data_IF_326278193891
#
_entry.id   IF_326278193891
#
_cell.length_a   1.000
_cell.length_b   1.000
_cell.length_c   1.000
_cell.angle_alpha   90.00
_cell.angle_beta   90.00
_cell.angle_gamma   90.00
#
_symmetry.space_group_name_H-M   'P 1'
#
loop_
_entity.id
_entity.type
_entity.pdbx_description
1 polymer ?
#
# COMPACT_ATOMS: atom_id res chain seq x y z
N UNK A 1 -22.82 6.17 70.57
CA UNK A 1 -23.23 6.76 69.16
C UNK A 1 -21.64 6.71 68.34
N UNK A 2 -21.94 5.76 67.04
CA UNK A 2 -20.57 5.42 66.25
C UNK A 2 -20.93 6.96 64.98
N UNK A 3 -19.53 7.19 64.77
CA UNK A 3 -18.96 8.35 63.41
C UNK A 3 -19.01 7.68 62.60
N UNK A 4 -19.74 7.67 61.46
CA UNK A 4 -19.99 6.87 59.90
C UNK A 4 -18.73 8.12 59.11
N UNK A 5 -17.90 7.25 59.18
CA UNK A 5 -16.70 7.75 58.05
C UNK A 5 -17.08 8.08 56.66
N UNK A 6 -17.11 9.56 56.18
CA UNK A 6 -17.49 9.69 54.79
C UNK A 6 -16.53 9.42 53.96
N UNK A 7 -16.42 8.10 53.62
CA UNK A 7 -15.74 8.28 52.57
C UNK A 7 -16.08 7.73 50.86
N UNK A 8 -16.60 7.98 50.28
CA UNK A 8 -17.99 7.84 49.12
C UNK A 8 -17.42 8.92 47.86
N UNK A 9 -16.41 9.11 47.26
CA UNK A 9 -15.98 9.77 45.79
C UNK A 9 -14.96 9.16 45.40
N UNK A 10 -14.43 8.53 45.85
CA UNK A 10 -13.00 8.13 44.94
C UNK A 10 -13.42 6.86 43.51
N UNK A 11 -14.39 6.27 43.95
CA UNK A 11 -15.18 5.06 42.54
C UNK A 11 -15.41 5.28 41.01
N UNK A 12 -15.96 6.69 41.06
CA UNK A 12 -16.72 7.07 39.78
C UNK A 12 -15.60 7.30 38.72
N UNK A 13 -13.87 7.97 39.21
CA UNK A 13 -13.04 8.17 37.85
C UNK A 13 -12.40 7.19 37.70
N UNK A 14 -12.23 5.92 37.90
CA UNK A 14 -12.13 4.32 37.42
C UNK A 14 -12.63 4.17 36.39
N UNK A 15 -14.22 4.20 36.21
CA UNK A 15 -15.02 3.82 35.40
C UNK A 15 -14.83 4.40 33.88
N UNK A 16 -14.82 6.44 34.47
CA UNK A 16 -14.37 6.94 33.13
C UNK A 16 -13.46 6.63 32.24
N UNK A 17 -12.36 6.50 32.95
CA UNK A 17 -11.30 6.22 32.38
C UNK A 17 -10.68 4.71 31.45
N UNK A 18 -11.81 3.76 31.93
CA UNK A 18 -12.01 2.52 31.40
C UNK A 18 -12.71 2.63 30.27
N UNK A 19 -14.19 3.09 30.47
CA UNK A 19 -14.43 3.44 29.14
C UNK A 19 -14.20 4.11 27.95
N UNK A 20 -13.09 5.11 28.66
CA UNK A 20 -11.91 6.06 27.57
C UNK A 20 -10.94 4.86 27.00
N UNK A 21 -10.97 4.15 27.64
CA UNK A 21 -9.61 2.96 27.47
C UNK A 21 -10.25 2.03 26.64
N UNK A 22 -11.50 1.43 26.87
CA UNK A 22 -12.18 0.35 26.10
C UNK A 22 -12.82 1.32 24.55
N UNK A 23 -13.00 2.32 24.44
CA UNK A 23 -13.28 3.15 23.08
C UNK A 23 -11.97 2.93 22.74
N UNK A 24 -10.75 3.23 23.13
CA UNK A 24 -8.84 3.16 22.72
C UNK A 24 -9.13 1.66 22.38
N UNK A 25 -9.66 0.75 23.08
CA UNK A 25 -9.24 -0.87 22.42
C UNK A 25 -10.14 -1.06 21.99
N UNK A 26 -10.74 -0.69 20.92
CA UNK A 26 -11.43 -1.90 19.92
C UNK A 26 -10.51 -2.31 18.80
N UNK A 27 -10.53 -3.53 18.61
CA UNK A 27 -9.91 -4.26 17.52
C UNK A 27 -9.73 -3.56 16.79
N UNK A 28 -9.16 -3.40 15.17
CA UNK A 28 -9.34 -2.88 14.60
C UNK A 28 -10.44 -3.77 13.32
N UNK A 29 -11.17 -3.69 13.29
CA UNK A 29 -12.16 -4.19 11.83
C UNK A 29 -11.82 -4.80 10.89
N UNK A 30 -11.72 -5.78 10.50
CA UNK A 30 -11.42 -5.86 9.02
C UNK A 30 -11.99 -5.16 8.01
N UNK A 31 -12.91 -4.84 8.28
CA UNK A 31 -13.47 -3.68 7.43
C UNK A 31 -12.51 -2.22 7.29
N UNK A 32 -11.94 -1.96 8.31
CA UNK A 32 -10.84 -0.50 8.64
C UNK A 32 -9.81 -1.09 7.46
N UNK A 33 -9.28 -2.25 8.05
CA UNK A 33 -8.19 -2.64 7.27
C UNK A 33 -8.52 -2.36 5.76
N UNK A 34 -9.41 -3.00 5.13
CA UNK A 34 -9.85 -3.40 3.97
C UNK A 34 -9.62 -1.77 3.27
N UNK A 35 -10.86 -0.93 3.70
CA UNK A 35 -11.15 0.56 3.49
C UNK A 35 -9.69 0.98 3.45
N UNK A 36 -9.15 1.25 4.18
CA UNK A 36 -7.24 1.79 4.16
C UNK A 36 -6.92 1.36 3.29
N UNK A 37 -6.13 0.21 3.36
CA UNK A 37 -5.81 -0.39 1.84
C UNK A 37 -6.50 0.13 0.89
N UNK A 38 -7.65 0.22 0.42
CA UNK A 38 -7.92 0.36 -0.56
C UNK A 38 -7.80 1.59 -1.22
N UNK A 39 -7.71 2.74 -0.18
CA UNK A 39 -7.61 3.97 -0.19
C UNK A 39 -5.98 4.26 -0.76
N UNK A 40 -5.60 3.74 0.31
CA UNK A 40 -4.02 3.65 0.21
C UNK A 40 -3.45 3.09 -1.41
N UNK A 41 -3.90 2.13 -1.39
CA UNK A 41 -3.99 1.63 -3.40
C UNK A 41 -4.71 2.70 -4.29
N UNK A 42 -5.55 2.71 -3.75
CA UNK A 42 -5.99 4.20 -5.21
C UNK A 42 -5.19 5.18 -5.05
N UNK A 43 -4.52 5.67 -4.28
CA UNK A 43 -3.56 7.16 -4.03
C UNK A 43 -2.26 6.79 -4.74
N UNK A 44 -2.16 5.02 -4.78
CA UNK A 44 -0.78 4.74 -5.19
C UNK A 44 -1.04 4.34 -6.57
N UNK A 45 -2.35 4.09 -7.39
CA UNK A 45 -2.47 3.84 -8.40
C UNK A 45 -2.62 5.92 -9.15
N UNK A 46 -2.83 6.45 -8.82
CA UNK A 46 -2.53 7.97 -8.92
C UNK A 46 -1.40 8.17 -9.16
N UNK A 47 -0.71 8.56 -8.39
CA UNK A 47 0.02 8.75 -8.48
C UNK A 47 1.14 8.24 -10.10
N UNK A 48 0.99 7.02 -10.00
CA UNK A 48 1.51 5.96 -11.40
C UNK A 48 0.84 6.73 -12.15
N UNK A 49 -0.55 6.71 -12.70
CA UNK A 49 -1.23 6.97 -14.04
C UNK A 49 -0.85 8.52 -13.83
N UNK A 50 -0.29 9.87 -12.77
CA UNK A 50 -0.54 11.05 -13.20
C UNK A 50 1.15 11.00 -13.43
N UNK A 51 2.62 9.98 -13.01
CA UNK A 51 3.42 10.30 -13.03
C UNK A 51 3.91 9.84 -14.87
N UNK A 52 2.93 8.73 -15.20
CA UNK A 52 2.88 8.15 -16.67
C UNK A 52 2.15 9.13 -17.57
N UNK A 53 1.20 9.54 -17.12
CA UNK A 53 0.75 10.96 -18.02
C UNK A 53 1.44 12.12 -18.39
N UNK A 54 2.20 12.82 -17.07
CA UNK A 54 3.39 13.80 -17.29
C UNK A 54 4.23 13.36 -18.45
N UNK A 55 4.93 11.84 -18.24
CA UNK A 55 5.62 11.27 -18.96
C UNK A 55 5.81 11.62 -20.20
N UNK A 56 4.65 10.83 -21.02
CA UNK A 56 3.67 10.54 -21.56
C UNK A 56 3.86 12.35 -22.95
N UNK A 57 3.26 12.97 -21.94
CA UNK A 57 2.94 14.21 -22.49
C UNK A 57 4.14 14.53 -22.61
N UNK A 58 4.96 14.63 -22.02
CA UNK A 58 6.38 15.05 -22.37
C UNK A 58 7.15 14.75 -23.43
N UNK A 59 6.69 13.45 -23.75
CA UNK A 59 6.94 12.72 -25.24
C UNK A 59 6.05 13.15 -26.20
N UNK A 60 5.26 14.18 -26.38
CA UNK A 60 4.04 14.79 -27.25
C UNK A 60 2.83 13.47 -27.24
N UNK A 61 2.73 12.54 -26.65
CA UNK A 61 1.93 11.28 -27.15
C UNK A 61 0.99 10.67 -25.50
N UNK A 62 0.20 11.63 -24.95
CA UNK A 62 -0.28 11.90 -23.92
C UNK A 62 -1.08 10.03 -24.11
N UNK A 63 -0.94 9.42 -22.79
CA UNK A 63 -1.78 8.45 -22.45
C UNK A 63 -1.01 7.28 -23.50
N UNK A 64 -0.12 7.29 -23.74
CA UNK A 64 0.65 5.86 -24.62
C UNK A 64 1.19 4.88 -23.78
N UNK A 65 1.25 5.10 -22.45
CA UNK A 65 1.92 4.14 -21.77
C UNK A 65 0.32 2.96 -21.23
N UNK A 66 -0.54 3.71 -20.89
CA UNK A 66 -1.92 2.61 -20.63
C UNK A 66 -2.54 2.59 -21.95
N UNK A 67 -2.29 3.22 -22.86
CA UNK A 67 -2.70 2.45 -24.63
C UNK A 67 -1.67 1.34 -24.79
N UNK A 68 -0.88 1.22 -24.84
CA UNK A 68 0.64 -0.18 -25.01
C UNK A 68 0.16 -1.25 -24.05
N UNK A 69 -0.20 -0.87 -22.47
CA UNK A 69 -0.38 -1.81 -22.09
C UNK A 69 -1.89 -2.47 -21.93
N UNK A 70 -2.55 -1.51 -22.52
CA UNK A 70 -3.71 -2.01 -23.05
C UNK A 70 -3.69 -3.11 -23.92
N UNK A 71 -3.48 -2.76 -24.71
CA UNK A 71 -3.23 -3.34 -26.06
C UNK A 71 -2.30 -4.93 -25.48
N UNK A 72 -1.14 -4.85 -24.71
CA UNK A 72 -1.12 -5.82 -24.57
C UNK A 72 -1.42 -6.93 -24.22
N UNK A 73 -2.59 -6.60 -22.79
CA UNK A 73 -3.51 -6.92 -22.19
C UNK A 73 -4.42 -8.25 -23.37
N UNK A 74 -5.03 -7.29 -24.15
CA UNK A 74 -6.37 -7.05 -24.80
C UNK A 74 -5.94 -8.51 -26.67
N UNK A 75 -4.44 -8.21 -26.58
CA UNK A 75 -3.95 -8.73 -28.06
C UNK A 75 -2.39 -9.97 -27.41
N UNK A 76 -2.74 -10.07 -25.85
CA UNK A 76 -1.75 -10.70 -25.45
C UNK A 76 -1.27 -12.48 -26.37
N UNK A 77 -2.33 -12.96 -26.96
CA UNK A 77 -2.18 -14.29 -28.09
C UNK A 77 -1.20 -13.70 -29.28
N UNK A 78 -1.04 -12.61 -29.84
CA UNK A 78 -0.56 -12.24 -30.81
C UNK A 78 0.69 -11.41 -30.56
N UNK A 79 1.01 -11.16 -29.42
CA UNK A 79 2.27 -10.38 -29.09
C UNK A 79 3.19 -11.27 -28.63
N UNK A 80 2.36 -12.71 -28.13
CA UNK A 80 3.51 -13.50 -28.05
C UNK A 80 3.26 -14.22 -29.11
N UNK A 81 2.78 -13.87 -30.29
CA UNK A 81 3.33 -14.76 -31.75
C UNK A 81 4.19 -14.13 -32.80
N UNK A 82 5.03 -13.00 -32.12
CA UNK A 82 5.83 -12.60 -32.50
C UNK A 82 5.83 -10.97 -32.98
N UNK A 83 4.45 -10.57 -32.69
CA UNK A 83 4.05 -9.46 -33.48
C UNK A 83 3.93 -8.32 -32.39
N UNK A 84 5.33 -7.47 -32.30
CA UNK A 84 5.68 -6.66 -31.21
C UNK A 84 4.96 -5.28 -31.15
N UNK A 85 4.05 -4.67 -30.32
CA UNK A 85 4.14 -3.70 -30.33
C UNK A 85 4.55 -2.59 -30.98
N UNK A 86 4.12 -2.10 -31.60
CA UNK A 86 4.54 -0.10 -32.15
C UNK A 86 3.91 1.10 -31.13
N UNK A 87 4.85 1.94 -31.07
CA UNK A 87 4.51 3.05 -30.46
C UNK A 87 3.75 3.97 -31.18
N UNK A 88 4.15 3.72 -32.95
CA UNK A 88 2.62 4.46 -33.30
C UNK A 88 1.84 4.18 -33.42
N UNK A 89 1.16 3.04 -32.85
CA UNK A 89 -0.06 2.78 -32.76
C UNK A 89 -1.34 4.13 -32.26
N UNK A 90 -2.58 3.87 -32.65
CA UNK A 90 -3.18 5.07 -32.12
C UNK A 90 -3.47 5.05 -30.71
N UNK A 91 -3.79 6.24 -30.43
CA UNK A 91 -4.33 6.49 -29.03
C UNK A 91 -5.84 6.09 -29.28
N UNK A 92 -6.01 4.76 -28.55
CA UNK A 92 -7.71 4.98 -28.62
C UNK A 92 -8.09 4.44 -27.38
N UNK A 93 -9.13 4.71 -27.01
CA UNK A 93 -9.98 4.94 -25.83
C UNK A 93 -9.89 3.62 -24.67
N UNK A 94 -10.69 2.23 -25.75
CA UNK A 94 -10.90 0.82 -24.95
C UNK A 94 -9.43 0.92 -24.30
N UNK A 95 -8.56 0.74 -25.07
CA UNK A 95 -7.13 -0.32 -24.76
C UNK A 95 -6.55 0.70 -23.44
N UNK A 96 -6.73 2.08 -23.16
CA UNK A 96 -6.54 2.91 -22.23
C UNK A 96 -7.51 2.25 -20.68
N UNK A 97 -8.57 2.75 -20.96
CA UNK A 97 -9.44 2.30 -19.92
C UNK A 97 -9.50 1.25 -20.00
N UNK A 98 -9.35 -0.41 -20.47
CA UNK A 98 -8.78 -1.62 -20.24
C UNK A 98 -8.16 -1.45 -19.09
N UNK A 99 -6.85 -1.14 -19.41
CA UNK A 99 -5.66 -1.42 -18.44
C UNK A 99 -6.17 -0.07 -17.00
N UNK A 100 -6.07 1.07 -17.54
CA UNK A 100 -6.62 1.81 -16.21
C UNK A 100 -7.81 0.97 -15.27
N UNK A 101 -8.60 0.48 -15.59
CA UNK A 101 -9.20 -0.17 -15.13
C UNK A 101 -8.46 -1.45 -14.07
N UNK A 102 -8.03 -2.11 -14.55
CA UNK A 102 -7.32 -2.80 -13.91
C UNK A 102 -5.82 -2.52 -12.89
N UNK A 103 -5.12 -1.72 -13.49
CA UNK A 103 -4.33 -0.84 -12.60
C UNK A 103 -4.99 -0.51 -11.56
N UNK A 104 -5.78 0.20 -11.04
CA UNK A 104 -6.39 0.76 -9.86
C UNK A 104 -7.05 -0.28 -9.04
N UNK A 105 -7.80 -1.55 -9.58
CA UNK A 105 -8.40 -2.59 -9.11
C UNK A 105 -6.50 -3.39 -8.11
N UNK A 106 -6.33 -3.59 -9.65
CA UNK A 106 -4.47 -4.27 -9.15
C UNK A 106 -3.77 -3.34 -7.60
N UNK A 107 -3.87 -1.78 -8.10
CA UNK A 107 -3.09 -1.31 -6.73
C UNK A 107 -3.87 -1.24 -5.62
N UNK A 108 -5.55 -1.55 -5.50
CA UNK A 108 -6.27 -1.50 -4.49
C UNK A 108 -5.98 -2.50 -3.70
N UNK A 109 -6.17 -3.68 -3.93
CA UNK A 109 -5.81 -5.29 -3.84
C UNK A 109 -4.47 -5.35 -3.42
N UNK A 110 -3.24 -4.77 -3.79
CA UNK A 110 -2.22 -4.52 -3.16
C UNK A 110 -1.79 -3.80 -2.18
N UNK A 111 -2.77 -2.67 -1.93
CA UNK A 111 -3.10 -1.63 -0.97
C UNK A 111 -3.45 -2.09 0.64
N UNK A 112 -4.95 -3.04 -0.31
CA UNK A 112 -5.32 -4.12 0.96
C UNK A 112 -4.42 -5.17 1.77
N UNK A 113 -3.45 -5.86 0.71
CA UNK A 113 -2.46 -6.80 0.67
C UNK A 113 -1.36 -6.25 2.15
N UNK A 114 -0.98 -4.95 1.85
CA UNK A 114 -0.10 -4.02 2.95
C UNK A 114 -0.93 -4.12 3.90
N UNK A 115 -2.29 -3.80 3.78
CA UNK A 115 -2.68 -3.15 5.00
C UNK A 115 -2.65 -4.39 6.05
N UNK A 116 -3.42 -5.81 5.71
CA UNK A 116 -3.21 -6.83 6.10
C UNK A 116 -2.23 -7.06 6.37
N UNK A 117 -0.86 -7.10 6.31
CA UNK A 117 0.48 -7.22 6.74
C UNK A 117 0.73 -6.40 7.84
N UNK A 118 0.53 -5.16 8.07
CA UNK A 118 0.63 -4.35 8.82
C UNK A 118 -0.13 -5.13 9.78
N UNK A 119 -1.53 -4.94 9.83
CA UNK A 119 -2.20 -5.94 10.70
C UNK A 119 -1.65 -6.78 11.49
N UNK A 120 -1.26 -7.60 10.50
CA UNK A 120 -0.30 -8.98 11.13
C UNK A 120 1.13 -8.42 12.22
N UNK A 121 1.33 -7.36 11.29
CA UNK A 121 2.79 -7.36 11.99
C UNK A 121 2.80 -6.50 13.03
N UNK A 122 1.63 -6.65 14.24
CA UNK A 122 2.06 -6.68 15.35
C UNK A 122 1.60 -8.04 16.24
N UNK A 123 2.23 -8.79 15.43
CA UNK A 123 2.33 -10.27 16.13
C UNK A 123 3.84 -10.29 15.84
N UNK A 124 4.42 -10.82 14.87
CA UNK A 124 5.92 -10.89 14.23
C UNK A 124 7.04 -9.52 13.63
N UNK A 125 8.01 -9.19 14.52
CA UNK A 125 8.61 -7.92 13.97
C UNK A 125 9.43 -8.64 12.02
N UNK A 126 9.27 -9.45 11.81
CA UNK A 126 9.46 -10.16 10.76
C UNK A 126 8.81 -9.53 9.58
N UNK A 127 7.86 -9.64 10.10
CA UNK A 127 5.71 -8.99 9.08
C UNK A 127 5.89 -7.25 8.83
N UNK A 128 7.07 -6.57 8.92
CA UNK A 128 7.81 -5.38 8.55
C UNK A 128 8.79 -5.41 7.38
N UNK A 129 9.50 -6.91 6.78
CA UNK A 129 10.00 -7.28 6.60
C UNK A 129 8.88 -7.73 4.68
N UNK A 130 8.00 -8.11 5.73
CA UNK A 130 6.78 -8.76 4.58
C UNK A 130 5.83 -7.57 3.96
N UNK A 131 6.43 -6.44 3.96
CA UNK A 131 5.65 -4.80 3.21
C UNK A 131 6.93 -4.76 2.02
N UNK A 132 8.57 -5.20 2.73
CA UNK A 132 9.46 -4.80 1.29
C UNK A 132 9.31 -5.77 0.61
N UNK A 133 9.13 -7.25 1.19
CA UNK A 133 8.38 -8.45 0.13
C UNK A 133 8.01 -8.37 -0.71
N UNK A 134 6.35 -7.54 -0.36
CA UNK A 134 5.48 -7.24 -1.30
C UNK A 134 5.88 -6.50 -2.51
N UNK A 135 6.17 -5.06 -1.79
CA UNK A 135 6.57 -4.16 -3.21
C UNK A 135 7.66 -4.80 -4.41
N UNK A 136 8.33 -6.09 -3.38
CA UNK A 136 9.65 -6.01 -4.46
C UNK A 136 8.90 -7.07 -5.18
N UNK A 137 8.43 -8.01 -4.73
CA UNK A 137 7.04 -9.17 -5.27
C UNK A 137 6.17 -8.39 -6.62
N UNK A 138 5.63 -7.29 -6.12
CA UNK A 138 4.83 -6.33 -7.53
C UNK A 138 5.42 -6.34 -8.51
N UNK A 139 6.80 -5.17 -8.01
CA UNK A 139 7.62 -5.25 -8.90
C UNK A 139 8.28 -6.17 -9.70
N UNK A 140 8.98 -7.10 -9.34
CA UNK A 140 8.78 -8.06 -10.24
C UNK A 140 8.09 -8.86 -11.28
N UNK A 141 6.88 -8.76 -10.30
CA UNK A 141 5.81 -9.61 -11.29
C UNK A 141 5.13 -8.52 -12.37
N UNK A 142 5.15 -7.56 -12.23
CA UNK A 142 4.53 -6.55 -13.51
C UNK A 142 5.79 -6.53 -13.93
N UNK A 143 7.09 -6.44 -13.99
CA UNK A 143 8.28 -6.12 -14.92
C UNK A 143 7.93 -7.61 -15.82
N UNK A 144 7.76 -8.84 -14.88
CA UNK A 144 8.03 -10.14 -15.51
C UNK A 144 6.68 -10.04 -16.37
N UNK A 145 5.62 -9.76 -16.11
CA UNK A 145 4.80 -9.65 -16.88
C UNK A 145 4.91 -9.36 -18.60
N UNK A 146 4.97 -8.02 -18.20
CA UNK A 146 5.63 -6.94 -19.21
C UNK A 146 6.31 -7.66 -19.71
N UNK A 147 7.65 -8.28 -19.45
CA UNK A 147 8.88 -9.10 -20.16
C UNK A 147 7.82 -9.88 -21.01
N UNK A 148 7.58 -11.35 -20.72
CA UNK A 148 7.07 -12.07 -20.95
C UNK A 148 5.80 -11.86 -22.41
N UNK A 149 5.46 -10.72 -21.85
CA UNK A 149 4.42 -10.09 -23.13
C UNK A 149 5.04 -9.27 -24.40
N UNK A 150 6.04 -8.53 -23.81
CA UNK A 150 6.37 -7.67 -24.78
C UNK A 150 7.86 -6.72 -24.57
N UNK A 151 8.87 -7.07 -24.41
CA UNK A 151 10.07 -6.57 -24.06
C UNK A 151 10.12 -5.40 -24.45
N UNK A 152 9.55 -5.05 -25.75
CA UNK A 152 9.84 -3.73 -26.54
C UNK A 152 9.25 -3.01 -25.86
N UNK A 153 7.86 -2.98 -25.42
CA UNK A 153 7.17 -2.44 -24.36
C UNK A 153 7.97 -1.56 -23.43
N UNK A 154 8.88 -2.43 -22.40
CA UNK A 154 9.56 -2.77 -21.67
C UNK A 154 10.42 -1.32 -21.75
N UNK A 155 11.43 -1.44 -22.61
CA UNK A 155 12.38 -0.64 -23.82
C UNK A 155 11.69 0.79 -23.86
N UNK A 156 10.36 1.23 -24.30
CA UNK A 156 9.59 1.91 -24.72
C UNK A 156 9.15 3.19 -23.88
N UNK A 157 8.79 2.32 -22.57
CA UNK A 157 8.39 2.67 -21.19
C UNK A 157 9.78 3.26 -20.66
N UNK A 158 10.80 2.32 -20.97
CA UNK A 158 11.86 2.93 -20.03
C UNK A 158 12.03 2.39 -18.85
N UNK A 159 12.90 1.53 -18.32
CA UNK A 159 13.11 1.19 -17.10
C UNK A 159 13.10 2.02 -15.64
N UNK A 160 13.60 3.24 -15.36
CA UNK A 160 13.73 3.70 -14.95
C UNK A 160 12.45 4.50 -14.36
N UNK A 161 11.75 5.19 -15.49
CA UNK A 161 10.46 5.76 -15.17
C UNK A 161 9.59 4.94 -14.83
N UNK A 162 9.63 3.51 -14.92
CA UNK A 162 8.55 2.17 -13.66
C UNK A 162 9.16 2.65 -12.47
N UNK A 163 10.42 2.29 -12.24
CA UNK A 163 10.76 2.22 -10.86
C UNK A 163 10.63 3.56 -10.42
N UNK A 164 10.47 4.92 -10.79
CA UNK A 164 10.09 6.18 -10.27
C UNK A 164 8.75 6.29 -10.04
N UNK A 165 7.94 5.46 -11.16
CA UNK A 165 6.56 5.78 -10.71
C UNK A 165 6.43 4.81 -9.38
N UNK A 166 6.92 3.73 -9.80
CA UNK A 166 6.36 2.89 -8.19
C UNK A 166 6.79 3.59 -6.65
N UNK A 167 8.30 4.36 -7.47
CA UNK A 167 8.56 4.55 -5.94
C UNK A 167 7.81 5.70 -5.04
N UNK A 168 7.05 6.50 -6.26
CA UNK A 168 6.43 7.69 -5.87
C UNK A 168 5.10 7.02 -5.27
N UNK A 169 4.23 6.08 -5.58
CA UNK A 169 2.96 5.27 -5.01
C UNK A 169 3.53 4.79 -3.47
N UNK A 170 4.84 4.28 -3.73
CA UNK A 170 5.27 3.64 -2.19
C UNK A 170 5.05 4.54 -1.07
N UNK A 171 6.00 5.74 -1.83
CA UNK A 171 6.09 6.82 -1.04
C UNK A 171 4.73 7.14 -0.66
N UNK A 172 3.67 7.62 -1.35
CA UNK A 172 2.07 8.14 -0.77
C UNK A 172 1.36 6.83 -0.47
N UNK A 173 1.63 5.62 -0.62
CA UNK A 173 0.97 4.52 0.13
C UNK A 173 1.22 5.03 1.47
N UNK A 174 2.86 4.48 1.86
CA UNK A 174 4.06 4.47 2.90
C UNK A 174 3.57 6.24 4.34
N UNK A 175 3.36 6.89 2.91
CA UNK A 175 3.01 8.56 3.99
C UNK A 175 1.26 8.54 4.34
N UNK A 176 0.22 7.81 3.78
CA UNK A 176 -0.96 7.58 4.18
C UNK A 176 -1.46 6.65 5.28
N UNK A 177 -0.35 5.54 5.32
CA UNK A 177 -0.49 4.46 6.53
C UNK A 177 0.29 5.29 7.71
N UNK A 178 0.83 5.92 7.29
CA UNK A 178 2.12 7.00 8.68
C UNK A 178 1.48 7.90 9.18
N UNK A 179 0.58 8.59 8.35
CA UNK A 179 -0.61 10.07 8.94
C UNK A 179 -1.73 9.40 9.17
N UNK A 180 -2.18 8.15 9.40
CA UNK A 180 -3.37 7.68 9.64
C UNK A 180 -3.61 6.60 10.54
N UNK A 181 -2.13 6.40 11.27
CA UNK A 181 -1.71 4.66 12.11
C UNK A 181 -0.26 5.40 12.65
N UNK A 182 0.25 6.22 13.13
CA UNK A 182 1.40 6.48 13.58
C UNK A 182 1.28 5.86 14.97
N UNK A 183 0.28 5.11 15.62
CA UNK A 183 0.95 4.86 16.95
C UNK A 183 1.57 3.00 16.25
N UNK A 184 1.20 2.82 14.70
CA UNK A 184 1.70 1.47 14.52
C UNK A 184 3.32 1.73 14.82
N UNK A 185 3.63 2.65 13.97
CA UNK A 185 5.21 2.82 13.34
C UNK A 185 5.74 3.11 14.96
N UNK A 186 5.12 3.96 16.07
CA UNK A 186 5.82 4.22 17.14
C UNK A 186 5.93 2.73 17.88
N UNK A 187 5.43 1.82 17.96
CA UNK A 187 5.19 0.71 18.34
C UNK A 187 6.29 -0.31 17.61
N UNK A 188 6.17 -0.42 16.27
CA UNK A 188 7.71 -0.74 15.40
C UNK A 188 8.94 0.12 15.94
N UNK A 189 9.10 0.86 16.23
CA UNK A 189 10.72 1.82 16.20
C UNK A 189 10.90 1.19 18.10
N UNK A 190 9.93 1.27 18.78
CA UNK A 190 9.86 0.93 19.94
C UNK A 190 10.83 -0.42 20.30
N UNK A 191 10.16 -1.63 19.38
CA UNK A 191 10.63 -3.09 19.59
C UNK A 191 11.75 -2.92 18.75
N UNK A 192 12.16 -2.15 17.64
CA UNK A 192 13.46 -2.08 16.81
C UNK A 192 14.29 -1.57 17.50
N UNK A 193 14.50 -0.92 18.53
CA UNK A 193 15.37 -0.48 19.50
C UNK A 193 15.39 -1.72 20.81
N UNK A 194 14.58 -2.25 21.28
CA UNK A 194 14.93 -2.89 22.21
C UNK A 194 15.40 -4.35 21.87
N UNK A 195 14.86 -5.03 20.93
CA UNK A 195 16.10 -5.63 19.96
C UNK A 195 17.44 -5.40 19.90
N UNK A 196 17.59 -4.17 19.27
CA UNK A 196 18.83 -3.54 18.77
C UNK A 196 20.05 -4.12 20.19
N UNK A 197 18.99 -3.54 21.24
CA UNK A 197 19.95 -3.34 22.52
C UNK A 197 19.81 -4.83 23.38
N UNK A 198 18.89 -5.67 22.96
CA UNK A 198 19.50 -7.09 23.70
C UNK A 198 18.29 -7.21 24.71
N UNK A 199 17.62 -5.69 25.31
CA UNK A 199 16.91 -6.11 26.48
C UNK A 199 15.17 -6.76 25.94
N UNK A 200 15.05 -7.57 26.80
CA UNK A 200 13.64 -8.17 26.43
C UNK A 200 12.58 -7.56 27.26
N UNK A 201 11.56 -7.22 26.03
CA UNK A 201 10.13 -6.53 26.55
C UNK A 201 9.34 -7.13 26.94
N UNK A 202 9.05 -6.73 28.33
CA UNK A 202 8.15 -7.40 28.85
C UNK A 202 6.73 -6.98 28.22
N UNK A 203 5.95 -8.02 28.32
CA UNK A 203 4.00 -7.65 28.14
C UNK A 203 3.39 -6.57 28.19
N UNK A 204 4.06 -6.84 29.64
CA UNK A 204 3.45 -5.17 30.83
C UNK A 204 3.43 -3.54 30.17
N UNK A 205 4.73 -3.60 29.35
CA UNK A 205 5.16 -2.82 29.12
C UNK A 205 4.58 -1.89 27.77
N UNK A 206 3.99 -3.11 27.50
CA UNK A 206 3.10 -2.61 25.63
C UNK A 206 2.00 -2.15 25.73
N UNK A 207 1.09 -2.07 27.33
CA UNK A 207 -0.47 -1.56 27.63
C UNK A 207 -0.53 -0.64 28.07
N UNK A 208 0.98 0.40 27.74
CA UNK A 208 0.21 1.93 28.66
C UNK A 208 0.65 2.86 27.11
#
# INVERSE_FOLDING_TARGET
MKEVTINSVRHTSHGARDVGRQLEATPRTWSAVLRDGAIAGFLGAMAVAIWFLIFDTIRGRPFLTPMLLGELIMHAPSVIGGHPLSPALPIIAGPVLAYSAIHFIGFMLFGIAIAALLYFADAEPLMGFGVLLAVLSFEILFVGIVTVLDMAVLRMLGEWTIIFGNLLALALMGWYFHSHHPALLARLRRRWNSTARGTPVHPEDLCT
#
